data_IF_763815609091
#
_entry.id   IF_763815609091
#
_cell.length_a   1.000
_cell.length_b   1.000
_cell.length_c   1.000
_cell.angle_alpha   90.00
_cell.angle_beta   90.00
_cell.angle_gamma   90.00
#
_symmetry.space_group_name_H-M   'P 1'
#
loop_
_entity.id
_entity.type
_entity.pdbx_description
1 polymer ?
#
# COMPACT_ATOMS: atom_id res chain seq x y z
N UNK A 1 0.68 19.47 29.84
CA UNK A 1 1.34 20.26 28.91
C UNK A 1 1.32 19.40 27.66
N UNK A 2 1.81 20.26 26.51
CA UNK A 2 0.75 20.31 25.59
C UNK A 2 1.46 19.84 24.78
N UNK A 3 0.43 19.27 23.96
CA UNK A 3 0.34 18.23 22.17
C UNK A 3 2.06 18.53 21.46
N UNK A 4 2.89 17.89 20.67
CA UNK A 4 4.01 18.47 20.00
C UNK A 4 3.20 18.33 18.65
N UNK A 5 3.07 19.65 18.06
CA UNK A 5 2.49 19.70 17.08
C UNK A 5 3.61 19.53 16.17
N UNK A 6 3.58 18.17 15.69
CA UNK A 6 4.26 18.06 14.55
C UNK A 6 4.28 18.96 13.49
N UNK A 7 5.30 19.60 12.76
CA UNK A 7 5.06 20.48 12.06
C UNK A 7 6.06 19.93 11.33
N UNK A 8 4.75 19.81 10.11
CA UNK A 8 5.56 18.65 8.60
C UNK A 8 6.17 19.07 7.88
N UNK A 9 7.27 18.28 7.76
CA UNK A 9 8.67 18.88 7.11
C UNK A 9 8.54 19.38 5.96
N UNK A 10 9.18 20.77 5.09
CA UNK A 10 8.69 21.23 4.05
C UNK A 10 8.44 21.01 3.02
N UNK A 11 8.71 19.48 2.90
CA UNK A 11 8.66 18.64 1.92
C UNK A 11 7.51 17.59 1.72
N UNK A 12 7.03 17.30 3.16
CA UNK A 12 5.73 16.81 3.13
C UNK A 12 4.20 17.83 3.33
N UNK A 13 4.68 18.96 3.15
CA UNK A 13 4.07 19.93 2.88
C UNK A 13 3.56 20.30 1.53
N UNK A 14 4.81 20.50 0.77
CA UNK A 14 4.35 20.15 -0.85
C UNK A 14 3.95 18.76 -0.91
N UNK A 15 4.11 17.91 -0.72
CA UNK A 15 3.51 16.38 -1.12
C UNK A 15 1.94 16.63 -0.76
N UNK A 16 1.67 16.95 0.26
CA UNK A 16 0.10 17.62 0.57
C UNK A 16 -0.58 18.88 -0.57
N UNK A 17 0.00 19.37 -0.91
CA UNK A 17 0.09 20.33 -1.95
C UNK A 17 -0.68 19.44 -3.62
N UNK A 18 0.67 18.57 -3.74
CA UNK A 18 0.54 17.39 -5.17
C UNK A 18 -0.77 16.98 -4.62
N UNK A 19 -0.96 16.29 -3.91
CA UNK A 19 -1.66 15.43 -3.75
C UNK A 19 -3.54 16.23 -4.13
N UNK A 20 -3.54 17.07 -3.53
CA UNK A 20 -4.67 17.92 -3.41
C UNK A 20 -4.71 18.49 -5.18
N UNK A 21 -3.87 18.97 -5.93
CA UNK A 21 -3.73 19.19 -7.28
C UNK A 21 -4.46 17.73 -8.10
N UNK A 22 -3.79 16.91 -7.74
CA UNK A 22 -3.94 15.44 -8.59
C UNK A 22 -5.79 15.17 -8.05
N UNK A 23 -6.15 15.48 -6.88
CA UNK A 23 -7.25 15.22 -6.77
C UNK A 23 -8.40 15.68 -7.23
N UNK A 24 -7.99 17.40 -7.82
CA UNK A 24 -8.45 18.48 -8.31
C UNK A 24 -8.71 18.03 -9.63
N UNK A 25 -7.61 17.91 -10.42
CA UNK A 25 -7.98 18.21 -11.87
C UNK A 25 -6.95 16.63 -12.28
N UNK A 26 -6.92 15.81 -11.69
CA UNK A 26 -6.41 14.06 -12.25
C UNK A 26 -4.70 14.45 -12.40
N UNK A 27 -3.71 13.57 -12.71
CA UNK A 27 -2.68 13.64 -13.18
C UNK A 27 -2.49 14.26 -13.81
N UNK A 28 -2.65 13.76 -15.30
CA UNK A 28 -2.17 14.36 -16.55
C UNK A 28 -2.14 16.40 -16.70
N UNK A 29 -3.16 16.64 -15.86
CA UNK A 29 -3.43 18.08 -15.60
C UNK A 29 -2.64 18.71 -14.90
N UNK A 30 -2.36 17.87 -13.62
CA UNK A 30 -0.94 18.61 -12.73
C UNK A 30 0.36 19.03 -13.39
N UNK A 31 0.72 20.70 -12.66
CA UNK A 31 1.97 20.98 -12.99
C UNK A 31 2.48 20.88 -11.95
N UNK A 32 3.85 21.15 -11.87
CA UNK A 32 4.62 21.75 -10.45
C UNK A 32 4.40 23.06 -10.07
N UNK A 33 4.33 23.84 -11.52
CA UNK A 33 3.69 24.85 -11.45
C UNK A 33 2.70 25.15 -10.44
N UNK A 34 1.88 24.50 -10.77
CA UNK A 34 0.34 23.94 -9.74
C UNK A 34 0.73 24.00 -8.09
N UNK A 35 1.37 22.84 -8.29
CA UNK A 35 1.88 22.52 -6.83
C UNK A 35 2.34 23.80 -6.12
N UNK A 36 3.47 24.64 -6.79
CA UNK A 36 4.15 25.50 -5.74
C UNK A 36 2.68 26.50 -5.77
N UNK A 37 2.10 26.57 -6.49
CA UNK A 37 1.23 27.89 -6.33
C UNK A 37 0.09 27.50 -4.88
N UNK A 38 -0.27 26.36 -5.13
CA UNK A 38 -0.74 25.39 -4.22
C UNK A 38 0.00 25.39 -2.65
N UNK A 39 1.00 25.16 -2.48
CA UNK A 39 1.77 24.98 -1.34
C UNK A 39 2.50 26.54 -0.63
N UNK A 40 1.82 27.28 -1.84
CA UNK A 40 2.50 28.72 -1.25
C UNK A 40 4.14 29.13 -1.51
N UNK A 41 4.79 28.44 -2.24
CA UNK A 41 6.17 28.75 -2.33
C UNK A 41 6.37 28.63 -3.88
N UNK A 42 7.66 29.62 -3.87
CA UNK A 42 7.87 30.23 -5.64
C UNK A 42 8.38 28.51 -6.06
N UNK A 43 8.27 28.65 -7.43
CA UNK A 43 8.43 27.52 -8.22
C UNK A 43 9.69 27.11 -7.82
N UNK A 44 10.70 27.93 -8.04
CA UNK A 44 12.04 27.56 -7.82
C UNK A 44 12.18 26.51 -6.82
N UNK A 45 11.61 26.92 -5.65
CA UNK A 45 11.70 26.12 -4.28
C UNK A 45 11.19 24.62 -4.79
N UNK A 46 10.02 24.27 -5.58
CA UNK A 46 9.21 22.94 -5.83
C UNK A 46 10.25 22.74 -7.36
N UNK A 47 10.95 23.25 -8.14
CA UNK A 47 12.20 22.72 -9.01
C UNK A 47 13.41 22.37 -8.08
N UNK A 48 13.53 23.14 -7.49
CA UNK A 48 14.87 22.50 -6.63
C UNK A 48 14.62 21.08 -5.78
N UNK A 49 13.35 20.89 -5.48
CA UNK A 49 13.30 19.11 -4.76
C UNK A 49 12.98 18.23 -5.75
N UNK A 50 11.92 18.68 -7.40
CA UNK A 50 12.05 17.78 -7.51
C UNK A 50 11.94 18.73 -9.38
N UNK A 51 12.92 17.66 -10.15
CA UNK A 51 13.23 18.51 -11.46
C UNK A 51 11.78 17.72 -12.32
N UNK A 52 11.19 16.99 -12.18
CA UNK A 52 10.05 16.94 -12.89
C UNK A 52 9.27 16.01 -12.16
N UNK A 53 7.37 16.20 -12.86
CA UNK A 53 6.46 15.41 -12.06
C UNK A 53 6.63 14.39 -11.81
N UNK A 54 7.13 13.64 -13.07
CA UNK A 54 7.27 11.90 -12.64
C UNK A 54 8.30 11.84 -10.83
N UNK A 55 9.35 12.73 -10.79
CA UNK A 55 10.09 12.60 -9.75
C UNK A 55 9.26 13.03 -8.35
N UNK A 56 8.48 14.11 -8.56
CA UNK A 56 7.75 14.68 -7.26
C UNK A 56 6.66 13.07 -7.15
N UNK A 57 5.79 12.28 -8.15
CA UNK A 57 5.23 11.43 -8.27
C UNK A 57 5.74 10.37 -7.83
N UNK A 58 6.66 10.12 -8.01
CA UNK A 58 7.39 9.02 -7.13
C UNK A 58 7.80 8.82 -5.77
N UNK A 59 7.84 10.09 -4.96
CA UNK A 59 7.89 10.58 -3.87
C UNK A 59 6.82 10.38 -3.05
N UNK A 60 5.63 11.07 -4.01
CA UNK A 60 4.27 10.92 -3.02
C UNK A 60 4.46 9.68 -3.12
N UNK A 61 3.79 9.00 -3.85
CA UNK A 61 3.48 7.39 -3.89
C UNK A 61 3.91 6.40 -3.20
N UNK A 62 5.56 6.67 -2.57
CA UNK A 62 6.22 6.31 -1.81
C UNK A 62 5.66 7.06 -0.52
N UNK A 63 5.41 7.71 0.32
CA UNK A 63 4.83 8.58 1.39
C UNK A 63 3.49 8.27 1.73
N UNK A 64 2.60 8.02 0.43
CA UNK A 64 0.89 7.30 0.65
C UNK A 64 1.04 5.92 0.90
N UNK A 65 1.49 5.09 -0.01
CA UNK A 65 1.95 4.16 0.37
C UNK A 65 2.53 3.41 1.47
N UNK A 66 3.99 3.98 2.27
CA UNK A 66 4.28 3.81 3.21
C UNK A 66 3.60 4.02 4.33
N UNK A 67 2.90 4.59 4.22
CA UNK A 67 1.84 5.21 5.93
C UNK A 67 0.72 4.16 5.97
N UNK A 68 -0.05 3.49 4.51
CA UNK A 68 -1.07 2.79 3.95
C UNK A 68 -0.19 1.54 4.69
N UNK A 69 0.79 0.97 4.20
CA UNK A 69 1.87 -0.32 4.99
C UNK A 69 2.19 -0.10 6.34
N UNK A 70 2.22 0.77 6.87
CA UNK A 70 2.90 1.12 7.83
C UNK A 70 1.07 0.62 9.06
N UNK A 71 0.01 1.40 8.50
CA UNK A 71 -1.00 1.37 8.89
C UNK A 71 -1.80 0.19 9.20
N UNK A 72 -1.25 -1.25 8.54
CA UNK A 72 -1.33 -2.54 8.40
C UNK A 72 -0.59 -3.36 9.29
N UNK A 73 0.44 -2.85 9.70
CA UNK A 73 1.68 -3.86 10.49
C UNK A 73 0.71 -4.37 11.74
N UNK A 74 0.07 -3.79 12.54
CA UNK A 74 -0.57 -3.64 13.76
C UNK A 74 -1.45 -5.15 13.18
N UNK A 75 -2.04 -5.52 12.28
CA UNK A 75 -3.00 -6.35 12.00
C UNK A 75 -2.76 -7.62 11.27
N UNK A 76 -1.01 -7.35 10.82
CA UNK A 76 -0.49 -8.92 10.22
C UNK A 76 0.03 -9.44 12.07
N UNK A 77 -0.12 -9.76 12.99
CA UNK A 77 0.29 -9.77 14.22
C UNK A 77 2.08 -9.95 14.17
N UNK A 78 2.68 -8.80 13.72
CA UNK A 78 3.98 -8.07 13.65
C UNK A 78 3.81 -6.99 13.95
N UNK A 79 4.81 -7.33 15.73
CA UNK A 79 5.44 -5.80 15.69
C UNK A 79 6.83 -6.40 16.33
N UNK A 80 7.85 -4.89 15.27
CA UNK A 80 8.91 -5.42 14.95
C UNK A 80 9.66 -5.02 16.11
N UNK A 81 8.84 -3.91 16.97
CA UNK A 81 8.88 -3.77 18.08
C UNK A 81 8.36 -4.22 19.48
N UNK A 82 7.80 -5.18 19.51
CA UNK A 82 7.32 -5.39 20.23
C UNK A 82 7.99 -7.17 20.62
N UNK A 83 9.21 -7.23 21.98
CA UNK A 83 9.78 -8.28 22.24
C UNK A 83 8.73 -9.06 23.01
N UNK A 84 7.56 -9.36 22.96
CA UNK A 84 6.15 -10.22 23.47
C UNK A 84 6.08 -10.87 22.43
N UNK A 85 6.71 -11.61 22.35
CA UNK A 85 6.20 -13.22 21.35
C UNK A 85 5.63 -13.97 23.05
N UNK A 86 4.50 -13.94 23.35
CA UNK A 86 3.66 -14.64 23.91
C UNK A 86 2.50 -15.64 23.52
N UNK A 87 2.55 -15.57 22.40
CA UNK A 87 1.80 -16.41 21.83
C UNK A 87 2.75 -16.47 20.59
N UNK A 88 2.62 -18.02 20.03
CA UNK A 88 3.30 -18.36 18.34
C UNK A 88 2.87 -17.99 17.95
N UNK A 89 4.47 -17.37 16.77
CA UNK A 89 4.40 -16.67 15.75
C UNK A 89 3.15 -16.69 14.48
N UNK A 90 3.20 -15.69 13.59
CA UNK A 90 2.06 -15.19 12.79
C UNK A 90 1.27 -16.15 12.14
N UNK A 91 -0.08 -16.69 12.54
CA UNK A 91 -0.42 -17.45 12.00
C UNK A 91 -1.55 -17.16 10.57
N UNK A 92 -1.75 -18.10 9.84
CA UNK A 92 -2.26 -18.29 8.42
C UNK A 92 -3.66 -17.29 8.05
N UNK A 93 -4.08 -17.22 9.33
CA UNK A 93 -5.38 -16.35 9.78
C UNK A 93 -5.25 -15.17 9.84
N UNK A 94 -3.87 -14.37 10.97
CA UNK A 94 -4.00 -13.47 10.72
C UNK A 94 -3.05 -12.99 9.47
N UNK A 95 -2.09 -13.45 8.91
CA UNK A 95 -1.93 -12.96 7.53
C UNK A 95 -2.70 -12.84 6.68
N UNK A 96 -3.59 -13.64 6.70
CA UNK A 96 -4.95 -13.11 6.31
C UNK A 96 -5.66 -11.96 6.51
N UNK A 97 -6.05 -11.94 7.65
CA UNK A 97 -6.48 -10.83 7.90
C UNK A 97 -5.83 -9.35 7.60
N UNK A 98 -4.57 -9.49 7.75
CA UNK A 98 -3.49 -8.27 7.24
C UNK A 98 -3.64 -7.87 5.81
N UNK A 99 -3.52 -8.75 5.21
CA UNK A 99 -3.71 -8.73 3.32
C UNK A 99 -5.28 -7.97 3.43
N UNK A 100 -6.26 -8.62 3.72
CA UNK A 100 -7.73 -8.01 3.66
C UNK A 100 -7.82 -6.89 3.95
N UNK A 101 -7.31 -6.36 5.17
CA UNK A 101 -6.95 -5.43 5.90
C UNK A 101 -6.37 -4.34 4.52
N UNK A 102 -5.34 -4.16 4.30
CA UNK A 102 -4.57 -3.49 3.15
C UNK A 102 -5.04 -3.33 1.91
N UNK A 103 -5.91 -4.63 1.54
CA UNK A 103 -6.97 -4.45 0.38
C UNK A 103 -8.31 -3.66 0.45
N UNK A 104 -8.56 -3.52 1.91
CA UNK A 104 -10.03 -2.38 2.17
C UNK A 104 -9.52 -1.36 1.94
N UNK A 105 -8.48 -0.70 2.72
CA UNK A 105 -7.41 0.37 3.05
C UNK A 105 -7.29 0.67 1.46
N UNK A 106 -6.54 0.32 0.71
CA UNK A 106 -6.76 0.70 -0.69
C UNK A 106 -7.80 0.68 -1.59
N UNK A 107 -8.82 -0.14 -1.65
CA UNK A 107 -9.80 0.11 -1.95
C UNK A 107 -10.57 1.76 -2.17
N UNK A 108 -10.55 1.96 -0.28
CA UNK A 108 -11.18 3.13 -0.20
C UNK A 108 -10.19 4.42 0.11
N UNK A 109 -8.84 4.30 -0.71
CA UNK A 109 -8.02 5.26 -0.54
C UNK A 109 -8.41 5.94 -1.83
N UNK A 110 -8.78 7.46 -1.66
CA UNK A 110 -9.12 8.35 -2.35
C UNK A 110 -7.81 8.69 -3.54
N UNK A 111 -6.69 8.15 -3.49
CA UNK A 111 -6.21 8.40 -4.25
C UNK A 111 -5.20 7.28 -5.24
N UNK A 112 -5.75 6.37 -4.87
CA UNK A 112 -5.65 4.99 -4.99
C UNK A 112 -6.47 4.66 -6.43
N UNK A 113 -8.01 4.98 -6.04
CA UNK A 113 -9.17 4.97 -6.67
C UNK A 113 -9.38 6.04 -7.79
N UNK A 114 -8.95 7.14 -7.40
CA UNK A 114 -8.29 8.64 -8.96
C UNK A 114 -7.66 7.84 -9.65
N UNK A 115 -6.37 7.32 -9.21
CA UNK A 115 -5.18 6.58 -10.31
C UNK A 115 -5.66 5.51 -11.27
N UNK A 116 -6.75 4.25 -10.45
CA UNK A 116 -7.29 3.57 -11.00
C UNK A 116 -8.29 3.90 -12.39
N UNK A 117 -9.08 5.11 -11.66
CA UNK A 117 -9.86 5.43 -12.79
C UNK A 117 -9.44 5.84 -13.74
N UNK A 118 -8.94 7.32 -13.88
CA UNK A 118 -8.89 8.37 -14.57
C UNK A 118 -7.14 7.98 -15.12
N UNK A 119 -6.45 7.82 -14.74
CA UNK A 119 -4.68 7.70 -14.81
C UNK A 119 -4.17 6.25 -14.75
N UNK A 120 -4.90 4.86 -15.29
CA UNK A 120 -4.51 3.90 -15.06
C UNK A 120 -2.99 3.22 -15.55
N UNK A 121 -2.66 3.94 -16.30
CA UNK A 121 -1.33 3.85 -16.90
C UNK A 121 -0.04 4.36 -16.34
N UNK A 122 -0.11 4.75 -14.89
CA UNK A 122 0.84 4.95 -14.31
C UNK A 122 0.79 3.69 -13.06
N UNK A 123 -0.11 3.14 -12.76
CA UNK A 123 0.08 1.14 -12.11
C UNK A 123 0.23 0.90 -13.14
N UNK A 124 0.26 0.84 -14.54
CA UNK A 124 0.15 -0.77 -15.46
C UNK A 124 1.84 -0.65 -15.26
N UNK A 125 2.93 0.19 -15.48
CA UNK A 125 4.57 -0.36 -15.54
C UNK A 125 4.56 -1.40 -14.02
N UNK A 126 4.01 -0.93 -13.05
CA UNK A 126 4.22 -1.69 -11.86
C UNK A 126 3.27 -3.01 -11.62
N UNK A 127 2.60 -3.08 -12.08
CA UNK A 127 1.98 -4.63 -12.75
C UNK A 127 2.83 -5.50 -13.91
N UNK A 128 2.95 -5.11 -14.94
CA UNK A 128 3.62 -5.55 -15.78
C UNK A 128 5.46 -5.43 -15.99
N UNK A 129 5.42 -4.60 -16.00
CA UNK A 129 7.27 -4.25 -16.43
C UNK A 129 8.13 -5.02 -15.13
N UNK A 130 7.75 -4.05 -13.78
CA UNK A 130 9.18 -3.86 -12.57
C UNK A 130 8.18 -3.85 -11.09
N UNK A 131 8.80 -4.17 -10.26
CA UNK A 131 8.54 -3.40 -9.09
C UNK A 131 8.74 -2.38 -8.64
N UNK A 132 8.15 -1.81 -8.11
CA UNK A 132 8.31 -0.19 -7.18
C UNK A 132 8.65 -0.29 -5.85
N UNK A 133 8.80 0.73 -5.12
CA UNK A 133 9.33 0.92 -3.81
C UNK A 133 8.47 0.44 -2.52
N UNK A 134 7.26 0.60 -2.66
CA UNK A 134 6.22 0.21 -2.10
C UNK A 134 5.73 -0.87 -1.78
N UNK A 135 6.52 -1.61 -3.30
CA UNK A 135 6.21 -3.23 -3.33
C UNK A 135 7.22 -4.00 -2.75
N UNK A 136 8.46 -3.27 -2.97
CA UNK A 136 9.56 -4.27 -2.11
C UNK A 136 9.11 -3.98 -0.78
N UNK A 137 8.71 -2.63 -0.23
CA UNK A 137 8.27 -2.67 1.38
C UNK A 137 7.08 -3.84 1.55
N UNK A 138 6.50 -3.62 0.94
CA UNK A 138 5.13 -4.79 1.18
C UNK A 138 5.66 -6.49 1.45
N UNK A 139 6.78 -6.71 0.10
CA UNK A 139 7.35 -7.99 -0.06
C UNK A 139 8.26 -8.26 1.21
N UNK A 140 9.03 -7.19 1.40
CA UNK A 140 9.68 -7.38 2.74
C UNK A 140 8.97 -7.86 4.11
N UNK A 141 7.72 -6.84 4.21
CA UNK A 141 7.34 -6.98 5.12
C UNK A 141 6.39 -8.25 5.08
N UNK A 142 5.61 -8.75 4.26
CA UNK A 142 5.25 -10.22 4.11
C UNK A 142 6.14 -11.39 3.86
N UNK A 143 7.49 -10.85 3.93
CA UNK A 143 8.95 -12.65 3.97
C UNK A 143 9.07 -12.23 5.56
N UNK A 144 9.86 -11.44 5.89
CA UNK A 144 9.44 -11.18 7.70
C UNK A 144 8.61 -12.20 8.77
N UNK A 145 6.95 -11.62 8.31
CA UNK A 145 5.74 -12.47 8.71
C UNK A 145 5.86 -13.76 8.91
N UNK A 146 5.60 -14.30 7.36
CA UNK A 146 5.91 -15.47 6.69
C UNK A 146 6.92 -16.37 7.32
N UNK A 147 8.36 -15.94 7.67
CA UNK A 147 9.54 -16.33 8.00
C UNK A 147 9.23 -16.36 9.95
N UNK A 148 8.88 -15.74 10.03
CA UNK A 148 8.15 -15.75 11.77
C UNK A 148 7.65 -16.96 11.72
N UNK A 149 5.95 -17.23 11.13
CA UNK A 149 5.21 -18.28 11.18
C UNK A 149 5.73 -19.71 10.41
N UNK A 150 7.23 -19.57 9.52
CA UNK A 150 7.85 -20.61 9.47
C UNK A 150 8.55 -21.41 11.14
N UNK A 151 9.32 -20.49 11.41
CA UNK A 151 10.41 -20.74 12.60
C UNK A 151 9.13 -20.75 13.99
N UNK A 152 8.55 -20.41 13.63
CA UNK A 152 7.11 -21.03 15.34
C UNK A 152 6.16 -22.38 14.17
N UNK A 153 6.46 -22.83 13.43
CA UNK A 153 5.62 -24.14 12.45
C UNK A 153 4.04 -23.44 12.81
N UNK A 154 3.89 -22.51 12.48
CA UNK A 154 2.51 -22.02 12.28
C UNK A 154 2.17 -21.61 11.00
N UNK A 155 3.06 -21.55 9.75
CA UNK A 155 2.91 -21.35 8.17
C UNK A 155 4.09 -22.48 7.93
N UNK A 156 3.34 -23.50 6.85
CA UNK A 156 4.27 -24.46 6.01
C UNK A 156 5.39 -23.84 5.77
N UNK A 157 6.09 -24.83 5.28
CA UNK A 157 7.56 -24.95 4.75
C UNK A 157 7.74 -24.79 3.35
N UNK A 158 8.46 -24.19 2.91
CA UNK A 158 8.94 -23.08 1.50
C UNK A 158 9.58 -22.21 1.48
N UNK A 159 9.73 -21.46 0.21
CA UNK A 159 10.47 -20.07 -0.01
C UNK A 159 9.83 -19.39 0.59
N UNK A 160 9.75 -18.31 1.66
CA UNK A 160 9.34 -17.45 1.93
C UNK A 160 8.62 -16.45 0.82
N UNK A 161 9.87 -15.81 -0.13
CA UNK A 161 9.73 -14.71 -1.23
C UNK A 161 8.84 -15.61 -1.99
N UNK A 162 9.33 -16.53 -2.12
CA UNK A 162 7.92 -17.11 -3.00
C UNK A 162 6.52 -16.85 -2.80
N UNK A 163 6.24 -17.62 -1.42
CA UNK A 163 5.02 -17.41 -0.71
C UNK A 163 4.68 -16.13 -0.51
N UNK A 164 5.02 -15.09 -0.11
CA UNK A 164 4.79 -13.40 -0.21
C UNK A 164 4.40 -13.35 -1.09
N UNK A 165 5.31 -13.45 -2.56
CA UNK A 165 4.95 -12.98 -3.88
C UNK A 165 3.71 -13.31 -4.61
N UNK A 166 3.29 -14.37 -4.04
CA UNK A 166 2.06 -15.54 -4.41
C UNK A 166 0.88 -14.63 -3.33
N UNK A 167 0.90 -14.54 -2.63
CA UNK A 167 -0.07 -13.78 -1.90
C UNK A 167 -0.44 -12.37 -2.28
N UNK A 168 0.69 -11.44 -2.82
CA UNK A 168 0.76 -10.10 -3.42
C UNK A 168 -0.05 -10.48 -4.71
N UNK A 169 0.74 -11.44 -5.86
CA UNK A 169 -0.23 -12.07 -6.83
C UNK A 169 -1.43 -12.10 -6.43
N UNK A 170 -1.95 -12.47 -5.80
CA UNK A 170 -3.82 -13.04 -5.69
C UNK A 170 -4.14 -11.68 -5.31
N UNK A 171 -3.68 -10.47 -3.99
CA UNK A 171 -4.16 -9.18 -3.75
C UNK A 171 -4.89 -8.72 -4.46
N UNK A 172 -3.61 -8.32 -5.60
CA UNK A 172 -3.71 -7.73 -6.91
C UNK A 172 -4.81 -7.46 -7.31
N UNK A 173 -5.56 -8.48 -8.20
CA UNK A 173 -6.60 -9.32 -8.48
C UNK A 173 -7.77 -8.56 -7.84
N UNK A 174 -8.24 -8.79 -6.20
CA UNK A 174 -8.89 -8.05 -5.74
C UNK A 174 -8.81 -6.75 -4.88
N UNK A 175 -7.47 -6.32 -5.30
CA UNK A 175 -7.61 -4.60 -5.20
C UNK A 175 -8.11 -4.16 -6.31
N UNK A 176 -7.65 -4.50 -7.43
CA UNK A 176 -7.48 -3.43 -8.85
C UNK A 176 -9.16 -4.02 -10.10
N UNK A 177 -9.26 -5.80 -9.14
CA UNK A 177 -10.64 -5.45 -10.38
C UNK A 177 -12.10 -6.17 -9.49
N UNK A 178 -11.54 -6.20 -8.02
CA UNK A 178 -12.97 -6.64 -7.79
C UNK A 178 -14.13 -5.94 -8.15
N UNK A 179 -14.25 -4.47 -8.22
CA UNK A 179 -15.43 -4.21 -8.47
C UNK A 179 -15.95 -4.23 -10.25
N UNK A 180 -15.47 -4.86 -10.99
CA UNK A 180 -16.05 -5.65 -12.22
C UNK A 180 -16.27 -7.12 -12.10
N UNK A 181 -15.68 -7.72 -11.03
CA UNK A 181 -16.55 -9.01 -10.67
C UNK A 181 -17.82 -8.84 -9.21
N UNK A 182 -18.29 -7.66 -9.17
CA UNK A 182 -19.35 -8.36 -8.23
C UNK A 182 -20.37 -7.69 -8.99
N UNK A 183 -22.16 -8.10 -8.84
CA UNK A 183 -22.97 -8.09 -9.53
C UNK A 183 -24.52 -8.32 -8.25
N UNK A 184 -25.07 -8.41 -8.59
CA UNK A 184 -26.76 -8.93 -7.94
C UNK A 184 -26.01 -10.36 -7.23
N UNK A 185 -25.63 -11.54 -8.01
CA UNK A 185 -25.19 -12.67 -7.52
C UNK A 185 -24.09 -12.77 -6.47
N UNK A 186 -23.14 -11.64 -6.55
CA UNK A 186 -21.77 -12.21 -6.00
C UNK A 186 -21.39 -10.50 -5.06
N UNK A 187 -21.07 -10.49 -4.28
CA UNK A 187 -21.12 -8.95 -3.25
C UNK A 187 -19.26 -9.27 -3.04
N UNK A 188 -19.22 -7.79 -3.11
CA UNK A 188 -17.16 -7.43 -2.44
C UNK A 188 -17.10 -8.36 -1.72
N UNK A 189 -18.11 -8.62 0.13
CA UNK A 189 -17.83 -8.88 1.10
C UNK A 189 -17.60 -10.70 0.72
N UNK A 190 -18.26 -11.13 -0.34
CA UNK A 190 -18.12 -12.41 -0.27
C UNK A 190 -16.59 -12.81 -1.29
N UNK A 191 -16.21 -11.78 -2.59
CA UNK A 191 -14.98 -11.79 -2.84
C UNK A 191 -13.70 -11.83 -1.77
N UNK A 192 -13.99 -11.05 -1.01
CA UNK A 192 -13.15 -10.26 0.78
C UNK A 192 -12.71 -11.76 1.26
N UNK A 193 -14.14 -12.56 1.53
CA UNK A 193 -13.92 -13.82 2.28
C UNK A 193 -13.41 -15.06 1.27
N UNK A 194 -13.33 -15.21 -0.16
CA UNK A 194 -12.68 -15.69 -1.21
C UNK A 194 -11.29 -15.93 -0.87
N UNK A 195 -11.08 -14.59 -0.89
CA UNK A 195 -9.05 -13.90 -0.33
C UNK A 195 -8.56 -14.65 0.67
N UNK A 196 -9.54 -13.73 1.89
CA UNK A 196 -8.98 -14.65 2.96
C UNK A 196 -9.27 -16.06 3.45
N UNK A 197 -10.09 -16.79 2.73
CA UNK A 197 -9.98 -18.78 2.61
C UNK A 197 -8.64 -18.71 1.23
N UNK A 198 -8.09 -18.17 0.73
CA UNK A 198 -7.16 -18.53 -0.32
C UNK A 198 -5.97 -17.74 0.32
N UNK A 199 -5.31 -17.24 1.08
CA UNK A 199 -4.00 -16.74 1.38
C UNK A 199 -4.27 -17.86 2.52
N UNK A 200 -5.15 -18.15 3.61
CA UNK A 200 -4.96 -18.77 4.54
C UNK A 200 -4.48 -20.43 4.42
N UNK A 201 -5.51 -21.14 3.59
CA UNK A 201 -5.32 -22.31 3.05
C UNK A 201 -4.07 -22.56 2.40
N UNK A 202 -3.20 -21.52 1.33
CA UNK A 202 -1.95 -21.54 1.02
C UNK A 202 -0.99 -21.45 1.97
N UNK A 203 -1.04 -21.20 2.92
CA UNK A 203 0.10 -20.75 4.21
C UNK A 203 0.05 -22.11 5.33
N UNK A 204 -1.18 -22.94 5.48
CA UNK A 204 -0.98 -23.46 6.58
C UNK A 204 -0.67 -25.32 6.35
N UNK A 205 0.43 -24.89 7.45
CA UNK A 205 1.39 -26.46 7.40
C UNK A 205 1.44 -27.26 6.65
#
# INVERSE_FOLDING_TARGET
MSSHRHNPEPRDAYLDAARACILDVGWRRTTLTEVARRAGVSRMTIYRTWSDMPELLGDLMTREWGELVASTQPTLGYDASSSAQAGGGPTPAQIADGVLGAVTVLRENELFVRIVELDPELILPYLLARRGRSQELILGLLVAVIEAGQANGTVRTGNPAALARSVVLAAHGFVLSAHTMTDDDVSAEELDGELHQLIERALRP
#
